data_IF_015219235784
#
_entry.id   IF_015219235784
#
_cell.length_a   1.000
_cell.length_b   1.000
_cell.length_c   1.000
_cell.angle_alpha   90.00
_cell.angle_beta   90.00
_cell.angle_gamma   90.00
#
_symmetry.space_group_name_H-M   'P 1'
#
loop_
_entity.id
_entity.type
_entity.pdbx_description
1 polymer ?
#
# COMPACT_ATOMS: atom_id res chain seq x y z
N UNK A 1 21.72 0.11 13.53
CA UNK A 1 20.33 -0.34 13.88
C UNK A 1 19.56 0.69 15.05
N UNK A 2 19.59 1.74 14.06
CA UNK A 2 18.01 2.63 14.77
C UNK A 2 16.73 2.23 13.63
N UNK A 3 15.55 2.19 14.46
CA UNK A 3 14.35 2.00 13.47
C UNK A 3 13.27 2.55 14.21
N UNK A 4 13.76 4.37 14.61
CA UNK A 4 12.50 5.23 14.99
C UNK A 4 13.10 6.41 14.93
N UNK A 5 12.54 6.95 13.58
CA UNK A 5 13.18 8.51 13.45
C UNK A 5 14.05 8.91 12.08
N UNK A 6 14.23 7.96 11.83
CA UNK A 6 15.29 7.67 10.67
C UNK A 6 14.81 8.50 9.05
N UNK A 7 15.21 9.00 8.30
CA UNK A 7 14.36 9.65 7.00
C UNK A 7 13.95 8.69 6.28
N UNK A 8 12.96 8.32 6.07
CA UNK A 8 12.56 7.33 4.87
C UNK A 8 12.69 7.05 3.67
N UNK A 9 13.27 8.33 2.80
CA UNK A 9 14.09 8.30 2.06
C UNK A 9 15.36 8.34 2.33
N UNK A 10 16.55 8.00 3.39
CA UNK A 10 17.23 7.57 3.48
C UNK A 10 18.00 6.12 3.55
N UNK A 11 16.54 5.30 4.21
CA UNK A 11 16.37 3.64 4.34
C UNK A 11 16.16 3.61 3.22
N UNK A 12 14.92 3.99 2.35
CA UNK A 12 15.23 3.69 0.63
C UNK A 12 16.23 3.03 -0.02
N UNK A 13 17.15 4.50 0.04
CA UNK A 13 18.41 4.68 -0.63
C UNK A 13 19.48 3.19 -0.05
N UNK A 14 19.54 3.17 1.44
CA UNK A 14 20.17 2.07 1.99
C UNK A 14 19.65 0.52 1.38
N UNK A 15 18.19 0.72 1.76
CA UNK A 15 17.77 -0.48 1.05
C UNK A 15 18.36 -0.98 -0.38
N UNK A 16 18.27 0.42 -1.31
CA UNK A 16 18.26 -0.16 -2.62
C UNK A 16 19.89 -0.60 -3.08
N UNK A 17 20.78 0.18 -2.40
CA UNK A 17 22.11 -0.67 -2.01
C UNK A 17 22.66 -1.84 -1.88
N UNK A 18 21.79 -1.99 -0.48
CA UNK A 18 22.06 -3.78 -0.40
C UNK A 18 21.02 -4.69 -1.03
N UNK A 19 20.14 -4.11 -1.44
CA UNK A 19 19.16 -5.23 -2.82
C UNK A 19 19.88 -5.30 -4.34
N UNK A 20 20.44 -4.25 -4.62
CA UNK A 20 20.89 -3.87 -6.22
C UNK A 20 19.36 -4.21 -7.08
N UNK A 21 18.05 -3.57 -6.72
CA UNK A 21 17.25 -4.04 -7.67
C UNK A 21 17.33 -3.38 -9.18
N UNK A 22 16.58 -4.50 -10.25
CA UNK A 22 16.64 -3.95 -11.20
C UNK A 22 16.31 -2.31 -11.44
N UNK A 23 16.76 -1.18 -12.62
CA UNK A 23 15.61 0.04 -12.63
C UNK A 23 14.63 0.26 -12.67
N UNK A 24 13.64 -0.39 -13.07
CA UNK A 24 12.18 -0.15 -13.17
C UNK A 24 11.95 -0.65 -11.51
N UNK A 25 12.19 -0.72 -10.86
CA UNK A 25 11.99 -1.29 -9.26
C UNK A 25 12.43 -0.17 -8.96
N UNK A 26 13.61 0.31 -9.10
CA UNK A 26 14.06 1.33 -8.32
C UNK A 26 13.26 2.69 -8.51
N UNK A 27 12.79 2.67 -9.87
CA UNK A 27 12.17 4.25 -10.28
C UNK A 27 10.64 3.91 -9.80
N UNK A 28 9.93 2.65 -9.40
CA UNK A 28 8.59 2.30 -9.03
C UNK A 28 8.99 3.08 -7.48
N UNK A 29 9.75 2.05 -6.95
CA UNK A 29 9.74 2.34 -5.45
C UNK A 29 10.11 4.13 -4.75
N UNK A 30 11.07 4.11 -5.66
CA UNK A 30 11.10 6.26 -5.39
C UNK A 30 9.64 6.38 -5.55
N UNK A 31 9.24 6.50 -6.78
CA UNK A 31 7.81 6.94 -7.10
C UNK A 31 6.94 6.90 -6.18
N UNK A 32 6.20 5.72 -5.49
CA UNK A 32 5.85 5.66 -4.68
C UNK A 32 6.25 5.99 -3.12
N UNK A 33 7.12 6.06 -2.24
CA UNK A 33 7.66 6.50 -1.64
C UNK A 33 7.32 8.22 -1.58
N UNK A 34 7.68 8.88 -2.74
CA UNK A 34 8.10 10.15 -3.19
C UNK A 34 6.47 10.84 -3.11
N UNK A 35 5.43 9.94 -4.19
CA UNK A 35 3.99 10.18 -3.95
C UNK A 35 3.49 10.03 -2.28
N UNK A 36 3.29 8.70 -1.73
CA UNK A 36 3.02 8.39 -0.44
C UNK A 36 3.53 10.09 0.51
N UNK A 37 4.53 10.16 0.81
CA UNK A 37 4.96 11.41 1.53
C UNK A 37 4.23 12.59 1.10
N UNK A 38 4.83 12.77 -0.03
CA UNK A 38 3.48 14.24 -1.03
C UNK A 38 2.45 14.40 -0.32
N UNK A 39 1.66 13.25 -0.40
CA UNK A 39 0.08 13.18 -0.05
C UNK A 39 -0.48 12.49 1.59
N UNK A 40 0.90 12.75 2.58
CA UNK A 40 0.77 11.69 3.49
C UNK A 40 -0.48 12.01 4.41
N UNK A 41 -0.62 13.45 4.56
CA UNK A 41 -1.85 13.67 5.50
C UNK A 41 -2.93 13.36 5.05
N UNK A 42 -3.28 13.23 3.89
CA UNK A 42 -4.52 13.15 2.67
C UNK A 42 -4.86 11.53 3.15
N UNK A 43 -3.60 10.77 2.49
CA UNK A 43 -3.48 9.16 3.22
C UNK A 43 -4.19 8.53 3.98
N UNK A 44 -3.34 9.69 5.14
CA UNK A 44 -3.91 9.15 7.01
C UNK A 44 -5.54 9.61 7.06
N UNK A 45 -6.26 10.41 7.12
CA UNK A 45 -7.40 10.99 6.73
C UNK A 45 -8.23 10.04 5.91
N UNK A 46 -7.69 9.53 4.61
CA UNK A 46 -8.80 8.48 4.12
C UNK A 46 -8.60 7.42 4.92
N UNK A 47 -7.58 6.52 5.52
CA UNK A 47 -7.58 5.65 6.42
C UNK A 47 -8.17 5.98 7.33
N UNK A 48 -8.29 6.91 8.13
CA UNK A 48 -8.94 7.42 9.89
C UNK A 48 -10.47 7.45 9.19
N UNK A 49 -11.35 8.01 7.89
CA UNK A 49 -12.37 8.01 7.95
C UNK A 49 -12.92 6.91 7.54
N UNK A 50 -12.31 5.80 7.45
CA UNK A 50 -12.53 4.28 7.25
C UNK A 50 -12.74 3.44 8.39
N UNK A 51 -11.70 3.62 9.58
CA UNK A 51 -11.52 3.30 10.72
C UNK A 51 -12.66 3.59 11.41
N UNK A 52 -13.99 3.86 11.72
CA UNK A 52 -15.16 4.32 12.57
C UNK A 52 -15.43 3.17 13.62
N UNK A 53 -14.62 4.05 14.92
CA UNK A 53 -14.49 3.42 16.29
C UNK A 53 -12.68 3.00 16.53
N UNK A 54 -12.35 2.89 15.79
CA UNK A 54 -11.06 2.75 16.13
C UNK A 54 -9.74 3.54 15.94
N UNK A 55 -8.93 3.80 17.34
CA UNK A 55 -8.02 4.63 17.25
C UNK A 55 -6.79 4.57 16.65
N UNK A 56 -6.63 5.54 15.03
CA UNK A 56 -5.41 4.86 14.46
C UNK A 56 -4.02 5.07 14.74
N UNK A 57 -3.87 5.59 16.09
CA UNK A 57 -2.84 4.98 16.58
C UNK A 57 -2.90 3.39 17.52
N UNK A 58 -4.06 3.04 17.20
CA UNK A 58 -3.80 1.31 17.37
C UNK A 58 -3.41 0.28 16.55
N UNK A 59 -3.33 0.67 15.29
CA UNK A 59 -3.23 0.07 14.00
C UNK A 59 -1.63 -0.23 14.01
N UNK A 60 -1.12 -1.83 14.33
CA UNK A 60 0.56 -2.37 14.14
C UNK A 60 1.22 -0.94 12.86
N UNK A 61 2.40 -0.96 12.99
CA UNK A 61 3.14 -0.04 12.38
C UNK A 61 3.11 -0.44 10.69
N UNK A 62 3.12 -1.99 10.91
CA UNK A 62 3.16 -2.71 9.56
C UNK A 62 1.45 -2.43 8.29
N UNK A 63 0.69 -2.81 9.45
CA UNK A 63 -0.67 -2.29 8.99
C UNK A 63 -0.79 -1.06 8.08
N UNK A 64 -0.47 -0.34 9.20
CA UNK A 64 -0.60 1.43 8.82
C UNK A 64 0.42 1.47 7.74
N UNK A 65 1.61 1.20 7.43
CA UNK A 65 2.39 1.61 6.06
C UNK A 65 1.68 0.78 5.03
N UNK A 66 1.40 -0.70 5.31
CA UNK A 66 0.65 -1.31 4.38
C UNK A 66 -0.38 -0.25 3.18
N UNK A 67 -1.60 0.05 4.47
CA UNK A 67 -2.56 1.02 4.21
C UNK A 67 -2.54 2.20 3.63
N UNK A 68 -1.29 2.91 3.86
CA UNK A 68 -0.69 3.71 3.33
C UNK A 68 0.05 4.03 1.61
N UNK A 69 1.08 2.97 1.51
CA UNK A 69 1.11 2.82 -0.32
C UNK A 69 -0.38 2.59 -0.72
N UNK A 70 -0.89 1.27 0.02
CA UNK A 70 -2.05 0.87 -1.20
C UNK A 70 -3.03 1.94 -1.38
N UNK A 71 -3.29 2.77 -0.35
CA UNK A 71 -4.39 4.38 -0.65
C UNK A 71 -3.36 5.07 -1.57
N UNK A 72 -2.03 5.07 -1.47
CA UNK A 72 -1.51 6.06 -2.56
C UNK A 72 -1.26 5.58 -3.58
N UNK A 73 -1.37 4.46 -3.77
CA UNK A 73 -1.30 3.51 -5.17
C UNK A 73 -2.77 4.29 -5.88
N UNK A 74 -4.00 3.70 -4.99
CA UNK A 74 -5.07 3.64 -5.36
C UNK A 74 -5.75 5.23 -5.82
N UNK A 75 -5.24 5.72 -5.43
CA UNK A 75 -5.36 7.54 -5.60
C UNK A 75 -4.55 8.25 -6.73
N UNK A 76 -2.96 7.90 -6.93
CA UNK A 76 -2.33 8.56 -7.54
C UNK A 76 -1.40 7.86 -8.62
N UNK A 77 -1.60 6.65 -9.02
CA UNK A 77 -1.37 6.04 -9.64
C UNK A 77 -2.40 4.97 -10.12
N UNK A 78 -2.65 5.86 -11.32
CA UNK A 78 -3.78 5.07 -12.25
C UNK A 78 -3.16 3.96 -13.07
N UNK A 79 -1.75 3.70 -13.34
CA UNK A 79 -1.64 2.53 -14.34
C UNK A 79 -1.75 1.29 -13.34
N UNK A 80 -2.19 1.10 -12.45
CA UNK A 80 -2.04 -0.01 -11.13
C UNK A 80 -3.20 -0.60 -10.94
N UNK A 81 -4.22 -1.36 -11.53
CA UNK A 81 -5.93 -1.87 -11.58
C UNK A 81 -6.04 -1.88 -10.05
N UNK A 82 -6.96 -1.23 -9.49
CA UNK A 82 -7.42 -1.63 -7.76
C UNK A 82 -7.34 -2.42 -6.93
N UNK A 83 -7.70 -3.49 -7.66
CA UNK A 83 -7.55 -5.07 -7.36
C UNK A 83 -6.61 -5.38 -7.36
N UNK A 84 -5.68 -4.98 -8.05
CA UNK A 84 -4.23 -5.51 -7.88
C UNK A 84 -3.66 -5.40 -6.88
N UNK A 85 -3.73 -3.96 -6.60
CA UNK A 85 -3.31 -2.98 -5.29
C UNK A 85 -3.86 -3.68 -4.12
N UNK A 86 -5.34 -4.14 -3.81
CA UNK A 86 -6.01 -4.50 -3.29
C UNK A 86 -4.97 -5.85 -2.55
N UNK A 87 -5.33 -6.71 -3.70
CA UNK A 87 -4.92 -7.94 -3.25
C UNK A 87 -3.53 -8.70 -2.85
N UNK A 88 -2.35 -7.47 -3.37
CA UNK A 88 -1.07 -7.60 -3.20
C UNK A 88 -0.78 -6.91 -1.38
N UNK A 89 -2.16 -5.91 -1.17
CA UNK A 89 -1.48 -5.38 0.13
C UNK A 89 -2.06 -6.79 1.29
N UNK A 90 -2.89 -7.18 0.56
CA UNK A 90 -3.54 -8.64 1.70
C UNK A 90 -2.61 -9.50 1.96
N UNK A 91 -1.90 -9.99 1.05
CA UNK A 91 -0.86 -10.79 0.80
C UNK A 91 0.20 -10.24 2.05
N UNK A 92 1.03 -8.76 1.41
CA UNK A 92 1.82 -8.51 2.22
C UNK A 92 1.05 -8.38 3.74
N UNK A 93 -0.13 -8.20 4.12
CA UNK A 93 -0.01 -8.12 5.63
C UNK A 93 -0.48 -9.70 6.23
N UNK A 94 -0.57 -10.87 5.30
CA UNK A 94 -0.75 -11.87 6.10
C UNK A 94 0.80 -12.60 5.96
N UNK A 95 1.74 -11.85 5.27
CA UNK A 95 2.96 -12.29 5.55
C UNK A 95 3.86 -11.56 6.47
N UNK A 96 3.74 -10.06 6.88
CA UNK A 96 4.58 -9.58 7.51
C UNK A 96 3.85 -9.09 8.85
N UNK A 97 2.87 -9.10 9.10
CA UNK A 97 2.23 -8.82 9.88
C UNK A 97 1.54 -9.03 11.36
N UNK A 98 0.25 -9.24 11.83
CA UNK A 98 -0.57 -10.19 12.45
C UNK A 98 -1.62 -11.43 11.76
N UNK A 99 -2.10 -12.03 12.67
CA UNK A 99 -3.01 -13.38 12.39
C UNK A 99 -3.95 -12.94 11.52
N UNK A 100 -4.77 -11.48 12.20
CA UNK A 100 -5.68 -10.71 11.64
C UNK A 100 -5.48 -9.68 10.57
N UNK A 101 -4.36 -9.66 10.28
CA UNK A 101 -3.94 -8.15 9.48
C UNK A 101 -4.56 -8.38 7.96
N UNK A 102 -4.48 -10.02 7.49
CA UNK A 102 -5.39 -9.61 5.92
C UNK A 102 -6.82 -9.35 5.91
N UNK A 103 -7.23 -10.13 6.78
CA UNK A 103 -9.04 -9.42 7.13
C UNK A 103 -9.07 -8.15 7.87
N UNK A 104 -8.14 -7.41 8.41
CA UNK A 104 -8.15 -6.14 8.64
C UNK A 104 -8.30 -5.05 7.22
N UNK A 105 -6.72 -5.06 7.08
CA UNK A 105 -6.49 -4.46 5.71
C UNK A 105 -7.43 -4.43 4.12
N UNK A 106 -8.02 -5.86 4.04
CA UNK A 106 -9.12 -6.00 3.15
C UNK A 106 -10.24 -5.78 3.35
N UNK A 107 -11.09 -5.17 5.00
CA UNK A 107 -11.88 -4.63 4.98
C UNK A 107 -11.63 -3.41 5.31
N UNK A 108 -10.54 -2.78 5.28
CA UNK A 108 -10.21 -1.14 5.37
C UNK A 108 -10.40 -1.00 3.60
N UNK A 109 -9.67 -1.65 3.26
CA UNK A 109 -9.49 -0.81 1.43
C UNK A 109 -10.68 -1.03 0.68
N UNK A 110 -11.39 -2.75 1.24
CA UNK A 110 -12.83 -2.40 0.44
C UNK A 110 -14.23 -1.47 0.37
N UNK A 111 -13.61 -0.94 1.78
CA UNK A 111 -14.82 0.17 2.09
C UNK A 111 -14.04 1.41 1.50
N UNK A 112 -12.98 1.85 1.60
CA UNK A 112 -12.24 2.93 0.61
C UNK A 112 -12.67 3.11 -0.98
N UNK A 113 -12.25 1.52 -1.45
CA UNK A 113 -12.76 1.39 -2.89
C UNK A 113 -14.44 2.00 -2.80
N UNK A 114 -15.38 1.51 -1.73
CA UNK A 114 -16.32 1.90 -2.10
C UNK A 114 -17.33 3.15 -1.85
N UNK A 115 -16.34 3.62 -0.85
CA UNK A 115 -16.35 5.23 -0.66
C UNK A 115 -16.23 6.18 -1.91
N UNK A 116 -14.62 5.96 -2.55
CA UNK A 116 -14.17 6.38 -3.01
C UNK A 116 -14.81 6.55 -4.99
N UNK A 117 -16.19 5.13 -5.13
CA UNK A 117 -16.70 5.22 -5.87
C UNK A 117 -15.17 4.56 -7.40
N UNK A 118 -14.02 4.02 -6.53
CA UNK A 118 -12.98 3.13 -7.59
C UNK A 118 -13.91 2.07 -8.16
N UNK A 119 -13.92 2.07 -9.66
CA UNK A 119 -14.41 0.80 -10.43
C UNK A 119 -13.82 -0.60 -9.72
N UNK A 120 -14.35 -1.85 -9.87
CA UNK A 120 -14.54 -2.98 -9.46
C UNK A 120 -13.17 -3.94 -10.21
N UNK A 121 -12.79 -3.33 -11.05
CA UNK A 121 -11.89 -3.56 -11.99
C UNK A 121 -12.41 -5.19 -13.19
N UNK A 122 -13.24 -5.82 -12.30
CA UNK A 122 -13.66 -7.40 -12.45
C UNK A 122 -14.40 -7.33 -13.70
N UNK A 123 -14.46 -6.19 -14.95
CA UNK A 123 -15.07 -6.22 -16.82
C UNK A 123 -13.34 -6.10 -17.08
N UNK A 124 -13.08 -7.42 -17.14
CA UNK A 124 -12.28 -7.68 -18.40
C UNK A 124 -10.91 -7.59 -18.19
N UNK A 125 -10.37 -7.94 -16.72
CA UNK A 125 -8.89 -8.50 -16.80
C UNK A 125 -8.91 -9.99 -16.45
N UNK A 126 -8.50 -10.53 -17.58
CA UNK A 126 -8.66 -12.39 -17.17
C UNK A 126 -7.55 -12.46 -16.20
N UNK A 127 -7.73 -12.96 -15.14
CA UNK A 127 -7.18 -13.71 -13.90
C UNK A 127 -6.04 -14.59 -14.48
N UNK A 128 -5.62 -14.55 -15.86
CA UNK A 128 -4.41 -15.19 -16.50
C UNK A 128 -3.35 -14.41 -16.97
N UNK A 129 -3.63 -13.31 -16.85
CA UNK A 129 -2.61 -12.70 -17.46
C UNK A 129 -1.95 -11.98 -16.34
N UNK A 130 -1.76 -12.07 -14.99
CA UNK A 130 -1.03 -11.59 -14.17
C UNK A 130 -0.27 -12.45 -13.37
N UNK A 131 -0.26 -13.66 -13.62
CA UNK A 131 1.16 -14.41 -13.55
C UNK A 131 2.44 -14.40 -14.45
N UNK A 132 1.82 -13.44 -15.66
CA UNK A 132 3.23 -13.20 -16.70
C UNK A 132 3.90 -12.36 -16.37
N UNK A 133 3.91 -11.35 -15.56
CA UNK A 133 4.13 -9.92 -15.04
C UNK A 133 5.17 -10.47 -13.50
N UNK A 134 5.15 -11.17 -13.20
CA UNK A 134 6.39 -11.48 -12.32
C UNK A 134 7.45 -12.57 -12.89
#
# INVERSE_FOLDING_TARGET
>A
MSTVGDDPVEILADVLERTEPEQPVVDFARELLGTTLEHLEEIDETIAKTVENWDVSRIASIDRSILRYAVCELRYLSDIPPFVTIDEAIEVAKEYSTAESGRFVNGILDRIMKNEQLGDGQEEFPRKEVEEIL
#
